data_IF_509182628812
#
_entry.id   IF_509182628812
#
_cell.length_a   1.000
_cell.length_b   1.000
_cell.length_c   1.000
_cell.angle_alpha   90.00
_cell.angle_beta   90.00
_cell.angle_gamma   90.00
#
_symmetry.space_group_name_H-M   'P 1'
#
loop_
_entity.id
_entity.type
_entity.pdbx_description
1 polymer ?
#
# COMPACT_ATOMS: atom_id res chain seq x y z
N UNK A 1 12.27 -12.05 15.34
CA UNK A 1 13.69 -11.21 16.19
C UNK A 1 14.59 -11.84 15.83
N UNK A 2 16.01 -11.59 15.19
CA UNK A 2 16.68 -12.44 15.40
C UNK A 2 17.80 -12.04 16.74
N UNK A 3 18.08 -12.70 17.25
CA UNK A 3 18.85 -13.07 18.37
C UNK A 3 20.06 -13.56 17.90
N UNK A 4 21.12 -12.93 18.91
CA UNK A 4 22.74 -13.53 19.29
C UNK A 4 22.55 -13.82 20.58
N UNK A 5 22.38 -15.78 20.49
CA UNK A 5 22.25 -15.58 22.42
C UNK A 5 20.59 -15.32 22.98
N UNK A 6 20.24 -14.50 24.16
CA UNK A 6 19.58 -13.51 24.40
C UNK A 6 19.60 -12.30 24.20
N UNK A 7 20.32 -12.10 23.32
CA UNK A 7 20.11 -9.94 22.79
C UNK A 7 19.64 -10.39 21.30
N UNK A 8 18.58 -9.53 21.41
CA UNK A 8 17.97 -8.98 20.21
C UNK A 8 19.04 -8.05 19.32
N UNK A 9 18.92 -8.41 18.17
CA UNK A 9 19.99 -8.06 17.37
C UNK A 9 18.85 -6.30 16.74
N UNK A 10 19.19 -5.53 16.50
CA UNK A 10 18.82 -3.97 16.34
C UNK A 10 19.25 -2.87 14.84
N UNK A 11 20.73 -3.65 14.56
CA UNK A 11 21.16 -3.06 13.79
C UNK A 11 22.24 -4.05 12.81
N UNK A 12 21.82 -4.55 12.07
CA UNK A 12 22.90 -5.13 11.41
C UNK A 12 23.84 -4.79 10.35
N UNK A 13 25.19 -4.70 9.97
CA UNK A 13 25.77 -4.51 9.36
C UNK A 13 26.58 -5.44 8.31
N UNK A 14 26.74 -4.67 6.80
CA UNK A 14 27.75 -5.84 6.44
C UNK A 14 29.12 -4.49 6.05
N UNK A 15 30.06 -4.67 7.00
CA UNK A 15 31.21 -3.85 6.76
C UNK A 15 30.88 -2.69 7.75
N UNK A 16 31.28 -1.18 7.00
CA UNK A 16 29.89 0.10 7.27
C UNK A 16 28.92 0.34 6.84
N UNK A 17 28.70 -0.33 5.83
CA UNK A 17 26.99 -0.53 5.26
C UNK A 17 25.84 -0.91 6.64
N UNK A 18 25.30 -0.55 6.73
CA UNK A 18 23.78 -0.67 7.54
C UNK A 18 23.18 -1.87 6.33
N UNK A 19 22.74 -2.49 7.06
CA UNK A 19 21.65 -3.37 6.00
C UNK A 19 20.46 -3.43 5.80
N UNK A 20 19.54 -3.06 5.50
CA UNK A 20 18.33 -3.22 5.27
C UNK A 20 17.11 -4.02 5.43
N UNK A 21 17.78 -5.32 5.09
CA UNK A 21 16.86 -6.54 5.27
C UNK A 21 17.93 -7.46 5.21
N UNK A 22 17.57 -8.47 5.72
CA UNK A 22 17.57 -10.06 5.81
C UNK A 22 16.59 -11.21 5.41
N UNK A 23 17.14 -11.85 4.35
CA UNK A 23 15.80 -12.79 4.22
C UNK A 23 16.91 -14.26 4.62
N UNK A 24 15.58 -15.19 4.98
CA UNK A 24 15.90 -16.89 5.44
C UNK A 24 15.21 -17.65 4.32
N UNK A 25 15.69 -17.63 3.21
CA UNK A 25 15.29 -18.32 1.73
C UNK A 25 13.94 -17.23 1.09
N UNK A 26 12.92 -16.94 1.29
CA UNK A 26 12.08 -15.59 0.67
C UNK A 26 11.17 -15.05 1.54
N UNK A 27 11.40 -15.55 3.02
CA UNK A 27 11.02 -14.85 4.23
C UNK A 27 12.08 -13.89 4.46
N UNK A 28 11.07 -12.71 4.74
CA UNK A 28 12.20 -11.74 5.57
C UNK A 28 12.44 -12.07 6.88
N UNK A 29 13.85 -11.60 7.29
CA UNK A 29 14.20 -11.69 8.70
C UNK A 29 14.52 -10.64 9.65
N UNK A 30 14.43 -9.27 8.67
CA UNK A 30 14.91 -8.18 9.42
C UNK A 30 14.45 -7.01 7.88
N UNK A 31 14.18 -5.88 8.63
CA UNK A 31 13.58 -5.64 9.87
C UNK A 31 12.22 -6.82 10.02
N UNK A 32 12.37 -6.72 11.24
CA UNK A 32 11.10 -7.49 11.65
C UNK A 32 9.89 -6.99 12.12
N UNK A 33 8.81 -7.09 11.44
CA UNK A 33 7.34 -6.75 11.78
C UNK A 33 7.12 -6.75 12.72
N UNK A 34 6.32 -6.04 13.47
CA UNK A 34 6.09 -6.08 14.63
C UNK A 34 5.09 -7.82 14.83
N UNK A 35 5.13 -7.98 15.77
CA UNK A 35 4.43 -9.86 16.02
C UNK A 35 2.96 -10.01 16.46
N UNK A 36 2.16 -8.02 16.44
CA UNK A 36 0.81 -8.18 16.84
C UNK A 36 0.33 -7.45 15.50
N UNK A 37 -0.72 -7.90 15.44
CA UNK A 37 -1.55 -7.42 14.43
C UNK A 37 -2.08 -5.64 14.69
N UNK A 38 -2.29 -4.78 14.17
CA UNK A 38 -2.16 -3.65 14.21
C UNK A 38 -1.70 -2.71 13.22
N UNK A 39 -1.75 -1.15 13.75
CA UNK A 39 -1.82 -0.15 13.00
C UNK A 39 -0.47 0.29 13.32
N UNK A 40 0.65 0.94 12.85
CA UNK A 40 2.06 1.10 13.12
C UNK A 40 2.56 2.05 12.08
N UNK A 41 3.72 3.13 12.84
CA UNK A 41 4.25 3.86 12.20
C UNK A 41 5.67 3.59 11.69
N UNK A 42 5.92 3.83 10.59
CA UNK A 42 7.73 3.28 10.55
C UNK A 42 8.05 4.54 9.95
N UNK A 43 9.10 4.75 10.82
CA UNK A 43 9.55 6.05 11.05
C UNK A 43 11.19 6.19 10.22
N UNK A 44 11.51 7.03 9.97
CA UNK A 44 13.00 7.37 9.47
C UNK A 44 14.20 6.48 9.94
N UNK A 45 13.89 6.04 11.50
CA UNK A 45 15.39 5.12 11.93
C UNK A 45 15.08 3.56 11.51
N UNK A 46 14.01 3.06 10.03
CA UNK A 46 13.35 1.80 9.63
C UNK A 46 13.12 1.34 11.20
N UNK A 47 12.55 1.65 12.20
CA UNK A 47 11.66 0.50 13.50
C UNK A 47 10.23 1.46 12.89
N UNK A 48 9.57 0.34 14.00
CA UNK A 48 8.17 0.22 13.64
C UNK A 48 7.95 0.51 14.78
N UNK A 49 6.44 1.95 15.17
CA UNK A 49 6.40 2.22 16.57
C UNK A 49 4.62 1.93 16.55
N UNK A 50 3.91 1.81 17.54
CA UNK A 50 2.82 1.78 17.66
C UNK A 50 2.50 3.19 18.11
N UNK A 51 1.32 3.90 17.81
CA UNK A 51 1.07 5.58 17.53
C UNK A 51 1.45 6.39 18.86
N UNK A 52 1.16 5.65 20.31
CA UNK A 52 1.86 6.11 21.38
C UNK A 52 3.01 5.69 21.61
N UNK A 53 3.56 4.89 21.29
CA UNK A 53 5.86 4.91 20.97
C UNK A 53 5.56 5.81 20.51
N UNK A 54 5.81 6.05 19.44
CA UNK A 54 5.84 7.43 18.44
C UNK A 54 5.73 8.75 19.17
N UNK A 55 4.51 8.92 19.69
CA UNK A 55 4.60 10.41 20.29
C UNK A 55 5.10 10.58 21.63
N UNK A 56 5.94 9.17 21.92
CA UNK A 56 7.04 10.03 23.05
C UNK A 56 8.02 10.30 22.39
N UNK A 57 8.53 10.38 21.05
CA UNK A 57 9.92 10.34 20.52
C UNK A 57 10.27 11.78 21.01
N UNK A 58 11.44 12.41 20.30
CA UNK A 58 11.50 13.71 20.59
C UNK A 58 11.50 14.53 19.36
N UNK A 59 11.08 14.05 17.85
CA UNK A 59 10.41 14.20 17.15
C UNK A 59 9.47 13.66 16.35
N UNK A 60 8.27 14.06 16.65
CA UNK A 60 6.79 13.18 15.90
C UNK A 60 6.31 13.91 14.70
N UNK A 61 7.33 14.69 14.33
CA UNK A 61 6.77 15.62 12.79
C UNK A 61 6.10 14.50 11.79
N UNK A 62 5.44 14.94 10.76
CA UNK A 62 5.16 13.73 9.39
C UNK A 62 6.26 13.33 8.74
N UNK A 63 7.29 14.67 8.58
CA UNK A 63 8.17 14.45 8.03
C UNK A 63 9.78 12.98 8.33
N UNK A 64 9.28 12.51 9.27
CA UNK A 64 9.70 11.80 10.10
C UNK A 64 9.70 10.15 10.24
N UNK A 65 7.99 10.38 9.21
CA UNK A 65 7.23 9.26 8.74
C UNK A 65 7.25 8.50 7.38
N UNK A 66 8.44 7.36 7.44
CA UNK A 66 8.11 6.72 6.14
C UNK A 66 7.00 6.14 5.10
N UNK A 67 5.85 5.76 6.63
CA UNK A 67 4.73 5.33 5.97
C UNK A 67 3.81 4.88 7.00
N UNK A 68 2.87 4.53 6.88
CA UNK A 68 2.22 3.65 7.85
C UNK A 68 1.60 2.40 7.48
N UNK A 69 2.37 1.39 8.45
CA UNK A 69 2.35 -0.27 7.73
C UNK A 69 1.12 -0.55 8.79
N UNK A 70 0.13 -1.48 8.24
CA UNK A 70 -0.88 -2.06 8.15
C UNK A 70 -0.02 -4.20 8.68
N UNK A 71 -0.27 -4.56 9.80
CA UNK A 71 0.26 -5.37 10.22
C UNK A 71 -0.83 -6.83 10.24
N UNK A 72 -1.13 -7.51 9.45
CA UNK A 72 -2.50 -8.63 9.74
C UNK A 72 -2.18 -10.01 9.51
N UNK A 73 -2.29 -11.18 9.70
CA UNK A 73 -1.95 -12.22 9.73
C UNK A 73 -2.19 -12.51 8.23
N UNK A 74 -3.11 -12.31 7.42
CA UNK A 74 -3.21 -12.50 5.89
C UNK A 74 -2.63 -11.69 5.10
N UNK A 75 -2.06 -10.78 5.65
CA UNK A 75 -0.69 -9.84 5.06
C UNK A 75 -0.84 -8.39 5.46
N UNK A 76 0.69 -8.13 5.45
CA UNK A 76 0.80 -6.70 5.47
C UNK A 76 1.39 -5.81 4.95
N UNK A 77 1.28 -4.67 4.98
CA UNK A 77 1.25 -3.46 3.82
C UNK A 77 2.02 -2.06 4.74
N UNK A 78 2.54 -1.36 3.76
CA UNK A 78 3.10 0.10 3.67
C UNK A 78 1.88 0.82 3.11
N UNK A 79 1.46 1.85 3.75
CA UNK A 79 1.10 2.97 3.14
C UNK A 79 1.69 4.15 3.12
N UNK A 80 1.90 5.08 2.20
CA UNK A 80 2.45 6.39 2.34
C UNK A 80 2.11 7.01 3.26
N UNK A 81 3.04 7.95 3.96
CA UNK A 81 2.96 8.71 4.93
C UNK A 81 1.73 10.02 4.07
N UNK A 82 1.90 10.52 3.79
CA UNK A 82 0.36 11.51 2.97
C UNK A 82 0.49 10.90 1.30
N UNK A 83 -0.45 10.21 1.40
CA UNK A 83 -1.29 9.68 -0.16
C UNK A 83 -2.34 10.58 -0.54
N UNK A 84 -1.89 11.00 -1.95
CA UNK A 84 -3.36 12.21 -2.68
C UNK A 84 -3.75 10.98 -2.92
N UNK A 85 -4.91 11.58 -2.50
CA UNK A 85 -6.47 10.73 -2.58
C UNK A 85 -7.50 11.64 -3.11
N UNK A 86 -7.11 12.57 -3.66
CA UNK A 86 -8.10 13.85 -4.01
C UNK A 86 -8.40 13.26 -6.10
N UNK A 87 -7.36 12.59 -6.91
CA UNK A 87 -7.36 12.79 -7.82
C UNK A 87 -7.97 11.29 -8.18
N UNK A 88 -8.83 11.57 -9.19
CA UNK A 88 -9.24 10.20 -9.70
C UNK A 88 -8.75 9.60 -11.22
N UNK A 89 -8.29 8.62 -11.15
CA UNK A 89 -7.48 8.19 -11.98
C UNK A 89 -8.91 7.02 -12.51
N UNK A 90 -8.74 6.86 -13.91
CA UNK A 90 -9.54 5.27 -14.61
C UNK A 90 -8.21 4.17 -14.50
N UNK A 91 -8.99 3.28 -14.47
CA UNK A 91 -8.57 1.63 -14.20
C UNK A 91 -7.34 1.31 -15.31
N UNK A 92 -8.15 1.85 -16.42
CA UNK A 92 -7.33 1.56 -17.57
C UNK A 92 -6.94 2.85 -18.43
N UNK A 93 -5.88 3.11 -19.46
CA UNK A 93 -6.03 4.10 -20.46
C UNK A 93 -7.51 3.88 -21.37
N UNK A 94 -7.79 4.81 -22.63
CA UNK A 94 -9.17 5.04 -23.01
C UNK A 94 -9.52 3.98 -23.54
N UNK A 95 -8.45 3.64 -24.44
CA UNK A 95 -8.75 2.70 -25.83
C UNK A 95 -9.11 0.96 -25.32
N UNK A 96 -8.57 0.64 -23.97
CA UNK A 96 -8.60 -0.46 -23.44
C UNK A 96 -9.90 -0.79 -22.56
N UNK A 97 -10.62 0.08 -22.31
CA UNK A 97 -11.61 -0.15 -21.06
C UNK A 97 -12.63 -1.06 -21.38
N UNK A 98 -12.56 -1.64 -22.78
CA UNK A 98 -13.51 -3.29 -23.13
C UNK A 98 -12.57 -4.28 -23.78
N UNK A 99 -11.16 -3.85 -23.26
CA UNK A 99 -10.35 -5.29 -23.29
C UNK A 99 -10.29 -6.06 -21.96
N UNK A 100 -10.18 -7.45 -21.81
CA UNK A 100 -9.66 -8.60 -20.85
C UNK A 100 -8.12 -8.51 -20.56
N UNK A 101 -7.63 -7.57 -19.95
CA UNK A 101 -6.33 -7.50 -19.83
C UNK A 101 -5.51 -9.06 -19.36
N UNK A 102 -4.96 -10.45 -20.21
CA UNK A 102 -4.45 -11.14 -19.95
C UNK A 102 -2.87 -11.81 -18.65
N UNK A 103 -3.17 -12.54 -17.69
CA UNK A 103 -2.47 -12.28 -16.34
C UNK A 103 -2.82 -11.55 -15.32
N UNK A 104 -3.95 -10.96 -15.27
CA UNK A 104 -4.82 -9.64 -14.39
C UNK A 104 -5.75 -10.84 -13.61
N UNK A 105 -5.48 -10.54 -12.37
CA UNK A 105 -6.40 -11.45 -11.77
C UNK A 105 -7.91 -10.75 -11.43
N UNK A 106 -8.68 -11.89 -11.37
CA UNK A 106 -10.24 -11.70 -11.84
C UNK A 106 -11.14 -11.91 -10.44
N UNK A 107 -10.53 -12.32 -9.38
CA UNK A 107 -11.62 -12.65 -8.02
C UNK A 107 -11.64 -11.87 -7.00
N UNK A 108 -12.48 -11.70 -6.47
CA UNK A 108 -12.47 -10.98 -5.13
C UNK A 108 -11.92 -11.09 -4.12
N UNK A 109 -11.25 -12.56 -3.78
CA UNK A 109 -9.83 -13.06 -3.29
C UNK A 109 -8.64 -12.86 -3.82
N UNK A 110 -8.54 -11.90 -4.54
CA UNK A 110 -7.12 -12.04 -4.98
C UNK A 110 -6.04 -11.20 -4.44
N UNK A 111 -5.02 -11.94 -4.23
CA UNK A 111 -3.56 -11.26 -3.11
C UNK A 111 -2.75 -10.86 -3.96
N UNK A 112 -3.06 -10.42 -5.66
CA UNK A 112 -1.82 -10.31 -6.60
C UNK A 112 -1.65 -8.82 -6.82
N UNK A 113 -1.38 -8.14 -6.16
CA UNK A 113 -1.93 -6.54 -6.72
C UNK A 113 -0.25 -6.31 -7.28
N UNK A 114 0.60 -6.64 -6.82
CA UNK A 114 1.63 -6.25 -6.96
C UNK A 114 2.27 -6.83 -8.70
N UNK A 115 2.04 -7.99 -8.53
CA UNK A 115 1.75 -8.87 -10.07
C UNK A 115 0.73 -8.21 -10.96
N UNK A 116 -0.34 -8.21 -10.71
CA UNK A 116 -1.29 -7.06 -11.60
C UNK A 116 -1.25 -5.61 -11.85
N UNK A 117 -0.58 -5.25 -11.45
CA UNK A 117 0.38 -3.62 -11.30
C UNK A 117 1.07 -3.90 -12.22
N UNK A 118 2.14 -4.88 -12.15
CA UNK A 118 2.91 -5.17 -13.61
C UNK A 118 2.81 -5.22 -14.84
N UNK A 119 1.61 -6.67 -14.68
CA UNK A 119 0.94 -6.56 -15.69
C UNK A 119 0.15 -5.40 -16.58
N UNK A 120 -0.11 -4.45 -15.54
CA UNK A 120 -0.86 -3.19 -16.28
C UNK A 120 -0.03 -2.21 -16.55
N UNK A 121 1.00 -2.04 -16.23
CA UNK A 121 2.34 -0.94 -16.31
C UNK A 121 2.97 -1.65 -17.78
N UNK A 122 3.45 -3.00 -17.99
CA UNK A 122 3.65 -3.64 -19.14
C UNK A 122 2.71 -3.27 -20.36
N UNK A 123 1.69 -3.84 -20.14
CA UNK A 123 0.82 -3.12 -21.97
C UNK A 123 0.18 -1.90 -21.70
N UNK A 124 0.50 -1.31 -20.61
CA UNK A 124 -0.21 0.28 -20.68
C UNK A 124 1.14 1.54 -20.35
N UNK A 125 2.52 0.90 -20.44
CA UNK A 125 2.98 2.26 -20.40
C UNK A 125 3.44 3.12 -21.57
N UNK A 126 3.58 2.97 -22.68
CA UNK A 126 3.69 2.57 -24.26
C UNK A 126 2.91 3.63 -24.68
N UNK A 127 1.18 3.81 -23.92
CA UNK A 127 0.19 4.40 -24.87
C UNK A 127 0.16 5.94 -23.95
N UNK A 128 -0.26 6.60 -25.21
CA UNK A 128 -0.56 7.99 -24.69
C UNK A 128 -1.25 7.99 -23.61
N UNK A 129 -1.29 9.20 -22.68
CA UNK A 129 -1.57 9.64 -21.35
C UNK A 129 -1.87 8.27 -20.27
N UNK A 130 -0.68 6.88 -20.30
CA UNK A 130 -0.57 5.99 -20.02
C UNK A 130 -0.38 6.92 -18.09
N UNK A 131 0.24 7.44 -17.95
CA UNK A 131 0.14 8.41 -16.38
C UNK A 131 -0.88 9.05 -15.86
N UNK A 132 -2.19 8.74 -16.24
CA UNK A 132 -3.43 8.87 -15.74
C UNK A 132 -4.09 8.00 -15.31
N UNK A 133 -3.68 6.37 -15.65
CA UNK A 133 -4.28 5.41 -14.86
C UNK A 133 -4.09 4.93 -13.70
N UNK A 134 -4.77 4.63 -12.86
CA UNK A 134 -4.50 4.04 -11.57
C UNK A 134 -2.97 3.11 -11.13
N UNK A 135 -2.59 2.03 -12.11
CA UNK A 135 -1.69 1.09 -12.12
C UNK A 135 -0.43 1.69 -12.46
N UNK A 136 -0.90 2.56 -13.51
CA UNK A 136 0.51 3.31 -13.76
C UNK A 136 1.12 4.68 -13.10
N UNK A 137 0.36 5.34 -12.41
CA UNK A 137 0.33 6.14 -11.51
C UNK A 137 1.05 5.38 -10.07
N UNK A 138 0.25 3.95 -9.44
CA UNK A 138 0.82 3.24 -8.13
C UNK A 138 2.22 2.79 -8.60
N UNK A 139 2.58 2.26 -10.05
CA UNK A 139 3.87 1.99 -10.27
C UNK A 139 4.55 2.76 -10.35
N UNK A 140 4.65 3.98 -10.40
CA UNK A 140 5.69 5.63 -10.32
C UNK A 140 5.99 6.00 -8.97
N UNK A 141 4.84 5.87 -8.47
CA UNK A 141 4.74 6.55 -7.25
C UNK A 141 5.82 6.54 -6.02
N UNK A 142 6.94 7.08 -6.13
CA UNK A 142 8.16 7.66 -5.29
C UNK A 142 7.86 8.59 -4.17
N UNK A 143 6.95 8.30 -2.99
CA UNK A 143 6.98 9.57 -1.87
C UNK A 143 7.91 9.74 -1.07
N UNK A 144 8.82 8.45 -0.82
CA UNK A 144 9.94 8.30 -0.15
C UNK A 144 10.99 7.07 -0.52
N UNK A 145 11.93 7.36 -0.20
CA UNK A 145 13.02 6.41 -1.05
C UNK A 145 13.43 5.18 0.11
N UNK A 146 12.54 4.07 0.17
CA UNK A 146 12.51 3.14 0.57
C UNK A 146 12.87 1.82 -0.10
N UNK A 147 13.32 2.06 -1.02
CA UNK A 147 14.20 0.89 -1.69
C UNK A 147 13.29 -0.14 -2.00
N UNK A 148 11.79 -0.13 -2.30
CA UNK A 148 11.13 -0.97 -3.40
C UNK A 148 9.62 -0.42 -3.61
N UNK A 149 9.45 -1.04 -4.43
CA UNK A 149 8.32 -0.35 -5.40
C UNK A 149 6.68 -0.51 -4.81
N UNK A 150 6.28 0.61 -5.35
CA UNK A 150 4.87 0.70 -5.03
C UNK A 150 4.07 0.18 -6.05
N UNK A 151 3.19 -0.22 -5.41
CA UNK A 151 2.04 -0.92 -6.36
C UNK A 151 0.46 -0.58 -6.19
N UNK A 152 -0.62 -0.83 -7.17
CA UNK A 152 -1.92 -0.56 -6.64
C UNK A 152 -2.25 -2.08 -6.50
N UNK A 153 -3.09 -1.74 -4.79
CA UNK A 153 -3.35 -3.17 -3.87
C UNK A 153 -4.48 -3.94 -4.87
N UNK A 154 -4.08 -5.43 -4.97
CA UNK A 154 -5.24 -6.10 -5.60
C UNK A 154 -6.70 -5.90 -4.31
N UNK A 155 -7.57 -6.68 -4.82
CA UNK A 155 -8.97 -6.26 -4.12
C UNK A 155 -9.00 -6.77 -2.61
N UNK A 156 -8.20 -8.43 -2.83
CA UNK A 156 -8.46 -8.86 -1.54
C UNK A 156 -7.19 -8.19 -0.54
N UNK A 157 -6.28 -7.53 -1.42
CA UNK A 157 -5.64 -6.80 -0.12
C UNK A 157 -6.00 -5.42 0.41
N UNK A 158 -6.61 -4.87 -0.66
CA UNK A 158 -7.89 -3.79 0.44
C UNK A 158 -8.84 -4.01 1.26
N UNK A 159 -9.52 -4.89 1.18
CA UNK A 159 -9.98 -5.63 2.06
C UNK A 159 -9.32 -5.81 3.71
N UNK A 160 -8.08 -6.26 3.36
CA UNK A 160 -7.09 -6.62 4.38
C UNK A 160 -6.84 -4.86 5.21
N UNK A 161 -6.44 -4.28 4.23
CA UNK A 161 -6.51 -2.82 4.68
C UNK A 161 -7.42 -2.10 5.12
N UNK A 162 -8.67 -2.33 4.51
CA UNK A 162 -9.98 -1.76 5.39
C UNK A 162 -10.31 -2.35 6.26
N UNK A 163 -9.69 -3.31 7.25
CA UNK A 163 -9.78 -3.68 8.45
C UNK A 163 -9.33 -2.77 9.38
N UNK A 164 -8.52 -1.73 9.08
CA UNK A 164 -7.56 -0.93 9.74
C UNK A 164 -7.71 0.67 9.08
N UNK A 165 -9.29 0.70 8.55
CA UNK A 165 -9.10 2.13 7.86
C UNK A 165 -9.05 3.30 9.00
N UNK A 166 -10.23 2.86 10.12
CA UNK A 166 -11.15 3.54 10.82
C UNK A 166 -9.49 3.78 12.04
N UNK A 167 -8.85 3.36 12.22
CA UNK A 167 -7.99 2.80 13.07
C UNK A 167 -6.92 4.07 12.64
N UNK A 168 -6.37 3.86 11.51
CA UNK A 168 -5.27 4.39 10.91
C UNK A 168 -5.39 6.35 10.47
N UNK A 169 -7.25 5.90 10.45
CA UNK A 169 -7.53 7.59 10.25
C UNK A 169 -7.93 8.23 11.36
N UNK A 170 -8.43 8.05 12.64
CA UNK A 170 -8.42 8.55 13.61
C UNK A 170 -6.97 8.64 14.71
N UNK A 171 -6.01 7.83 14.16
CA UNK A 171 -4.37 8.52 15.25
C UNK A 171 -3.71 8.89 14.60
N UNK A 172 -3.81 9.08 13.20
CA UNK A 172 -3.24 10.06 11.91
C UNK A 172 -4.07 11.28 12.46
N UNK A 173 -5.10 11.60 12.31
CA UNK A 173 -5.64 12.96 12.76
C UNK A 173 -5.42 13.14 14.28
N UNK A 174 -5.35 12.76 14.87
CA UNK A 174 -5.31 12.86 16.24
C UNK A 174 -3.77 12.95 16.10
N UNK A 175 -2.75 12.63 16.03
CA UNK A 175 -1.24 12.75 15.51
C UNK A 175 -0.71 13.85 14.67
N UNK A 176 -1.47 13.90 14.11
CA UNK A 176 -0.75 14.83 12.84
C UNK A 176 -1.83 16.01 12.32
N UNK A 177 -2.81 16.01 12.70
CA UNK A 177 -4.07 16.77 12.18
C UNK A 177 -4.70 16.85 11.35
N UNK A 178 -4.62 15.76 10.65
CA UNK A 178 -4.83 15.90 9.13
C UNK A 178 -6.23 14.71 8.65
N UNK A 179 -6.85 14.59 8.09
CA UNK A 179 -7.55 13.04 7.79
C UNK A 179 -7.02 12.27 7.00
N UNK A 180 -6.53 10.88 7.04
CA UNK A 180 -5.65 10.17 6.01
C UNK A 180 -6.62 9.91 4.79
N UNK A 181 -7.82 9.62 5.25
CA UNK A 181 -8.99 9.00 3.79
C UNK A 181 -10.14 10.52 3.92
N UNK A 182 -10.22 10.43 2.49
CA UNK A 182 -11.10 11.71 2.47
C UNK A 182 -12.18 11.92 3.39
N UNK A 183 -13.10 12.50 4.23
CA UNK A 183 -14.16 12.32 4.90
C UNK A 183 -15.32 12.64 4.05
N UNK A 184 -15.47 13.14 3.18
CA UNK A 184 -16.57 13.08 2.65
C UNK A 184 -17.00 12.28 0.96
N UNK A 185 -17.99 11.88 0.64
CA UNK A 185 -17.80 11.37 -0.22
C UNK A 185 -18.10 10.28 -0.40
N UNK A 186 -18.61 8.89 -1.01
CA UNK A 186 -18.38 7.10 -1.21
C UNK A 186 -17.31 7.28 -2.25
N UNK A 187 -16.39 7.59 -1.71
CA UNK A 187 -14.63 7.48 -2.43
C UNK A 187 -14.32 6.33 -2.69
N UNK A 188 -14.55 5.49 -3.97
CA UNK A 188 -14.07 4.21 -4.07
C UNK A 188 -13.04 4.07 -4.38
N UNK A 189 -11.99 3.24 -4.17
CA UNK A 189 -10.66 2.64 -4.55
C UNK A 189 -10.67 1.57 -5.52
N UNK A 190 -10.04 2.15 -6.24
CA UNK A 190 -9.12 1.11 -7.37
C UNK A 190 -7.98 0.14 -6.83
N UNK A 191 -8.91 -1.52 -7.48
CA UNK A 191 -7.80 -2.21 -7.04
C UNK A 191 -7.24 -2.90 -8.17
N UNK A 192 -6.00 -3.36 -8.54
CA UNK A 192 -5.10 -3.78 -9.88
C UNK A 192 -6.08 -5.22 -10.30
N UNK A 193 -7.69 -5.64 -9.43
CA UNK A 193 -7.80 -7.14 -10.10
C UNK A 193 -8.98 -6.15 -10.92
N UNK A 194 -9.05 -6.98 -12.08
CA UNK A 194 -10.13 -6.90 -13.21
C UNK A 194 -10.95 -7.66 -13.08
N UNK A 195 -12.53 -6.61 -13.45
CA UNK A 195 -13.62 -7.52 -12.89
C UNK A 195 -14.26 -8.82 -14.57
N UNK A 196 -14.96 -7.91 -15.61
CA UNK A 196 -14.43 -8.72 -16.78
C UNK A 196 -13.45 -7.67 -17.91
N UNK A 197 -13.81 -7.91 -19.23
CA UNK A 197 -13.69 -7.08 -20.01
C UNK A 197 -14.15 -5.48 -19.92
N UNK A 198 -14.94 -4.76 -19.28
CA UNK A 198 -15.40 -3.27 -19.40
C UNK A 198 -15.33 -3.17 -18.08
N UNK A 199 -15.28 -3.89 -16.68
CA UNK A 199 -15.27 -3.64 -15.58
C UNK A 199 -13.81 -4.14 -14.74
N UNK A 200 -13.72 -3.50 -13.64
CA UNK A 200 -12.42 -3.87 -12.34
C UNK A 200 -12.81 -3.59 -11.21
N UNK A 201 -12.35 -3.85 -10.46
CA UNK A 201 -12.85 -4.06 -8.97
C UNK A 201 -12.38 -2.70 -7.95
N UNK A 202 -12.91 -2.33 -7.69
CA UNK A 202 -12.89 -1.02 -5.94
C UNK A 202 -13.76 -1.50 -4.95
N UNK A 203 -12.82 -0.77 -3.61
CA UNK A 203 -13.66 -0.80 -2.75
C UNK A 203 -14.28 0.51 -2.43
N UNK A 204 -15.16 0.45 -1.20
CA UNK A 204 -15.57 1.44 -1.06
C UNK A 204 -14.99 1.37 0.37
N UNK A 205 -13.65 2.14 0.75
CA UNK A 205 -13.08 2.23 1.85
C UNK A 205 -13.66 2.36 3.19
N UNK A 206 -14.75 3.24 3.54
CA UNK A 206 -15.08 3.29 4.91
C UNK A 206 -16.72 2.07 4.77
N UNK A 207 -16.95 1.65 3.72
CA UNK A 207 -17.77 0.79 4.06
C UNK A 207 -17.37 -0.58 3.93
N UNK A 208 -16.75 -0.84 2.99
CA UNK A 208 -15.67 -1.93 3.34
C UNK A 208 -16.28 -3.23 2.15
N UNK A 209 -17.28 -2.47 0.97
CA UNK A 209 -17.85 -3.01 0.52
C UNK A 209 -17.33 -3.05 -1.16
N UNK A 210 -16.72 -4.47 -1.51
CA UNK A 210 -15.89 -5.02 -2.67
C UNK A 210 -17.47 -4.55 -4.04
N UNK A 211 -17.15 -4.13 -4.53
CA UNK A 211 -18.05 -4.02 -6.18
C UNK A 211 -17.11 -3.69 -7.44
N UNK A 212 -17.93 -4.02 -8.39
CA UNK A 212 -17.03 -3.95 -9.77
C UNK A 212 -17.30 -2.25 -10.41
N UNK A 213 -17.01 -1.85 -10.96
CA UNK A 213 -17.48 -0.86 -11.79
C UNK A 213 -16.85 -0.26 -12.95
N UNK A 214 -17.33 0.39 -14.14
CA UNK A 214 -16.64 0.41 -15.26
C UNK A 214 -15.41 1.13 -15.56
N UNK A 215 -14.42 0.74 -16.32
CA UNK A 215 -12.92 0.58 -15.98
C UNK A 215 -12.71 2.48 -16.60
N UNK A 216 -13.78 3.30 -17.40
CA UNK A 216 -13.44 4.70 -16.67
C UNK A 216 -13.75 5.36 -16.32
N UNK A 217 -14.18 5.30 -15.64
CA UNK A 217 -14.45 5.43 -13.93
C UNK A 217 -13.65 6.37 -12.90
N UNK A 218 -13.62 7.52 -13.21
CA UNK A 218 -12.46 8.17 -12.53
C UNK A 218 -12.68 7.86 -10.76
N UNK A 219 -11.45 6.89 -10.30
CA UNK A 219 -11.88 6.40 -8.36
C UNK A 219 -9.90 6.73 -8.09
N UNK A 220 -10.31 6.95 -6.84
CA UNK A 220 -8.76 7.10 -5.84
C UNK A 220 -7.91 5.53 -6.48
N UNK A 221 -6.37 5.96 -6.58
CA UNK A 221 -5.73 5.10 -6.47
C UNK A 221 -4.78 5.36 -5.02
N UNK A 222 -4.72 3.56 -4.33
CA UNK A 222 -3.96 3.91 -2.74
C UNK A 222 -2.95 3.19 -3.30
N UNK A 223 -1.53 3.74 -3.37
CA UNK A 223 -0.01 2.72 -3.60
C UNK A 223 0.25 2.23 -2.29
N UNK A 224 0.79 1.35 -2.62
CA UNK A 224 0.93 0.83 -1.33
C UNK A 224 2.53 -0.89 -1.39
N UNK A 225 2.65 -1.06 -0.42
CA UNK A 225 3.92 -1.78 -0.45
C UNK A 225 3.57 -3.27 0.53
N UNK A 226 3.90 -4.29 0.04
CA UNK A 226 3.55 -5.05 0.72
C UNK A 226 4.74 -5.90 1.57
N UNK A 227 4.55 -6.08 2.62
CA UNK A 227 5.77 -6.02 3.58
C UNK A 227 5.58 -7.46 4.44
N UNK A 228 6.73 -7.96 4.16
CA UNK A 228 7.04 -9.76 4.37
C UNK A 228 6.51 -10.57 3.39
#
# INVERSE_FOLDING_TARGET
MIKLGSTDITNVMLGTTKVDAIFLGNTKVYPNLPAVEGVYVYHVDKKFYTFPEFQKLSNTAISQVLGFAIVDSNGSFLLPPRPNLTNGYSWCPENFDTFVVPDVGIGVDDLNGRQNTEVLFNNFHNVAGSNEYAAGYAYRFTPVPIGTSWYLPSIGELIIIHRYVSELHDWVFDTFGFSYFPSSGAKAFWSSTQGDATTAWQLSIFAGEPHTAVKRKPNVALPVIKLG
#
